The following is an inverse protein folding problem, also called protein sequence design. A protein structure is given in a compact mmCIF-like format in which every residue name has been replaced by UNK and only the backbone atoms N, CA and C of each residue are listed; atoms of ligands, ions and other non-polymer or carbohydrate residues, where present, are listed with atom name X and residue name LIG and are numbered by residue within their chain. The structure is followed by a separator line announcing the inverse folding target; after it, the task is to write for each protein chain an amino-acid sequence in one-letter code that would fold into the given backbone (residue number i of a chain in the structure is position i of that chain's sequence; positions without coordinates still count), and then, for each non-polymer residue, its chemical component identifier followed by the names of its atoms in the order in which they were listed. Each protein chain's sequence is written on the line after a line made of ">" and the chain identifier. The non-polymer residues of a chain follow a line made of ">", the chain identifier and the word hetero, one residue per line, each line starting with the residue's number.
data_IF_853987526195
#
_entry.id   IF_853987526195
#
_cell.length_a   1.000
_cell.length_b   1.000
_cell.length_c   1.000
_cell.angle_alpha   90.00
_cell.angle_beta   90.00
_cell.angle_gamma   90.00
#
_symmetry.space_group_name_H-M   'P 1'
#
loop_
_entity.id
_entity.type
_entity.pdbx_description
1 polymer ?
#
# COMPACT_ATOMS: atom_id res chain seq x y z
N UNK A 1 3.28 12.77 -17.02
CA UNK A 1 3.40 11.55 -16.42
C UNK A 1 4.71 10.82 -16.80
N UNK A 2 5.04 9.59 -16.02
CA UNK A 2 6.07 9.17 -16.54
C UNK A 2 5.78 7.81 -17.39
N UNK A 3 4.75 7.48 -17.21
CA UNK A 3 4.21 6.15 -18.03
C UNK A 3 2.42 6.11 -18.03
N UNK A 4 1.95 5.25 -19.21
CA UNK A 4 0.72 4.76 -19.36
C UNK A 4 0.18 4.20 -18.22
N UNK A 5 -1.29 4.87 -18.35
CA UNK A 5 -1.65 4.08 -16.95
C UNK A 5 -1.85 3.02 -17.41
N UNK A 6 -1.48 1.98 -15.91
CA UNK A 6 -2.05 0.36 -16.07
C UNK A 6 -3.33 -0.22 -15.31
N UNK A 7 -4.17 -0.99 -16.16
CA UNK A 7 -5.09 -1.40 -15.44
C UNK A 7 -5.03 -1.81 -13.93
N UNK A 8 -5.90 -1.52 -13.43
CA UNK A 8 -5.98 -1.82 -12.00
C UNK A 8 -6.09 -3.28 -12.02
N UNK A 9 -6.95 -3.89 -12.64
CA UNK A 9 -7.02 -5.38 -12.83
C UNK A 9 -5.65 -5.91 -12.89
N UNK A 10 -4.98 -5.74 -13.29
CA UNK A 10 -3.41 -6.11 -13.49
C UNK A 10 -3.24 -6.68 -11.72
N UNK A 11 -3.47 -5.41 -11.09
CA UNK A 11 -2.93 -5.71 -9.57
C UNK A 11 -4.35 -6.14 -8.59
N UNK A 12 -5.08 -6.51 -9.30
CA UNK A 12 -5.78 -7.28 -8.07
C UNK A 12 -5.31 -8.84 -9.02
N UNK A 13 -5.37 -9.21 -9.54
CA UNK A 13 -4.69 -10.37 -9.75
C UNK A 13 -3.89 -11.12 -9.31
N UNK A 14 -2.52 -10.10 -9.93
CA UNK A 14 -1.63 -10.28 -8.81
C UNK A 14 -1.49 -10.65 -7.23
N UNK A 15 -2.71 -9.95 -6.46
CA UNK A 15 -2.55 -10.43 -5.13
C UNK A 15 -3.94 -11.60 -5.32
N UNK A 16 -4.66 -12.07 -5.99
CA UNK A 16 -5.14 -13.10 -5.68
C UNK A 16 -4.24 -14.37 -5.95
N UNK A 17 -2.96 -14.21 -6.88
CA UNK A 17 -2.48 -15.01 -6.89
C UNK A 17 -1.90 -15.13 -5.71
N UNK A 18 -1.02 -14.40 -5.29
CA UNK A 18 -0.41 -14.61 -4.07
C UNK A 18 -1.37 -15.11 -2.91
N UNK A 19 -2.61 -14.38 -2.56
CA UNK A 19 -3.45 -15.11 -1.95
C UNK A 19 -3.75 -16.19 -1.46
N UNK A 20 -3.97 -17.03 -2.96
CA UNK A 20 -3.96 -18.59 -3.18
C UNK A 20 -2.72 -19.65 -2.70
N UNK A 21 -1.42 -18.38 -2.71
CA UNK A 21 -0.47 -19.28 -1.80
C UNK A 21 0.06 -19.05 -0.77
N UNK A 22 -1.00 -18.07 -0.32
CA UNK A 22 -0.34 -17.58 1.06
C UNK A 22 -0.87 -18.62 2.25
N UNK A 23 -0.15 -19.17 3.85
CA UNK A 23 -0.78 -20.33 4.65
C UNK A 23 -1.48 -19.78 5.27
N UNK A 24 -2.32 -20.28 5.87
CA UNK A 24 -3.93 -20.43 6.26
C UNK A 24 -3.54 -19.12 7.47
N UNK A 25 -4.25 -18.55 7.33
CA UNK A 25 -4.13 -17.16 8.90
C UNK A 25 -2.90 -16.11 8.73
N UNK A 26 -2.28 -16.30 7.59
CA UNK A 26 -1.35 -15.19 7.19
C UNK A 26 -1.44 -13.97 6.63
N UNK A 27 -1.01 -13.13 7.10
CA UNK A 27 -1.01 -11.77 7.25
C UNK A 27 0.39 -10.71 6.65
N UNK A 28 0.42 -10.38 5.43
CA UNK A 28 1.79 -9.69 4.81
C UNK A 28 1.33 -8.61 4.46
N UNK A 29 2.66 -7.94 5.09
CA UNK A 29 2.47 -6.36 5.01
C UNK A 29 3.92 -6.32 4.32
N UNK A 30 3.18 -4.88 2.91
CA UNK A 30 4.94 -4.39 2.54
C UNK A 30 5.07 -3.35 2.47
N UNK A 31 5.75 -2.84 3.02
CA UNK A 31 6.12 -1.31 3.10
C UNK A 31 7.21 -0.50 1.42
N UNK A 32 6.98 0.50 1.29
CA UNK A 32 7.25 1.59 0.24
C UNK A 32 8.79 1.34 1.03
N UNK A 33 9.80 2.11 0.19
CA UNK A 33 11.31 2.01 0.61
C UNK A 33 11.38 3.39 0.87
N UNK A 34 12.37 3.49 1.89
CA UNK A 34 12.45 4.78 2.50
C UNK A 34 12.93 6.17 1.22
N UNK A 35 12.74 7.10 1.34
CA UNK A 35 13.68 7.94 0.38
C UNK A 35 14.76 8.51 0.98
N UNK A 36 15.51 8.34 0.30
CA UNK A 36 17.22 8.14 0.75
C UNK A 36 17.62 9.87 0.31
N UNK A 37 18.55 9.94 1.37
CA UNK A 37 19.07 11.17 1.13
C UNK A 37 20.49 11.29 0.40
N UNK A 38 20.38 11.89 -0.64
CA UNK A 38 22.04 12.08 -1.32
C UNK A 38 23.23 13.24 -1.11
N UNK A 39 23.86 13.58 -1.63
CA UNK A 39 25.10 14.42 -0.99
C UNK A 39 24.35 15.75 -0.97
N UNK A 40 25.16 16.17 0.72
CA UNK A 40 24.74 17.18 1.42
C UNK A 40 22.89 17.93 0.93
N UNK A 41 22.25 18.30 -0.05
CA UNK A 41 21.32 18.96 0.10
C UNK A 41 19.86 18.54 -0.54
N UNK A 42 19.78 17.35 -1.27
CA UNK A 42 18.73 16.89 -1.64
C UNK A 42 18.84 15.43 -0.86
N UNK A 43 17.55 15.21 -1.94
CA UNK A 43 17.42 13.67 -1.76
C UNK A 43 17.53 13.02 -2.95
N UNK A 44 17.79 11.65 -3.01
CA UNK A 44 17.78 10.55 -4.12
C UNK A 44 16.34 10.68 -4.70
N UNK A 45 16.10 10.25 -5.94
CA UNK A 45 14.53 9.83 -6.69
C UNK A 45 14.28 8.60 -6.09
N UNK A 46 12.92 8.80 -5.34
CA UNK A 46 12.47 7.75 -4.96
C UNK A 46 12.20 6.39 -6.31
N UNK A 47 12.53 5.36 -5.32
CA UNK A 47 12.29 4.29 -6.17
C UNK A 47 11.07 3.41 -5.17
N UNK A 48 10.05 3.19 -5.96
CA UNK A 48 8.99 2.33 -4.99
C UNK A 48 9.68 0.62 -5.36
N UNK A 49 9.80 0.11 -3.71
CA UNK A 49 9.64 -1.59 -3.66
C UNK A 49 9.09 -2.25 -4.30
N UNK A 50 9.70 -3.17 -5.56
CA UNK A 50 9.36 -3.98 -6.37
C UNK A 50 7.99 -4.66 -6.09
N UNK A 51 8.13 -5.20 -4.42
CA UNK A 51 6.74 -5.69 -4.00
C UNK A 51 5.63 -5.07 -4.13
N UNK A 52 5.70 -4.17 -3.20
CA UNK A 52 4.45 -2.95 -3.02
C UNK A 52 4.03 -2.55 -4.26
N UNK A 53 4.99 -2.60 -5.58
CA UNK A 53 4.22 -1.95 -6.61
C UNK A 53 3.40 -2.95 -7.29
N UNK A 54 3.75 -4.30 -7.20
CA UNK A 54 3.38 -5.64 -8.17
C UNK A 54 2.52 -5.93 -7.79
N UNK A 55 2.09 -5.63 -6.26
CA UNK A 55 0.88 -5.50 -5.60
C UNK A 55 -0.53 -4.67 -5.52
N UNK A 56 0.07 -3.72 -5.62
CA UNK A 56 -0.48 -2.34 -5.27
C UNK A 56 -0.74 -1.37 -6.87
N UNK A 57 0.09 -1.34 -7.56
CA UNK A 57 0.24 -0.13 -8.58
C UNK A 57 0.97 0.86 -7.66
N UNK A 58 0.92 0.92 -6.63
CA UNK A 58 1.34 2.13 -6.03
C UNK A 58 2.24 2.88 -5.98
N UNK A 59 2.95 3.90 -6.10
CA UNK A 59 4.44 4.66 -6.93
C UNK A 59 4.17 5.65 -5.95
N UNK A 60 3.98 5.91 -4.23
CA UNK A 60 4.75 6.45 -3.92
C UNK A 60 5.03 5.88 -2.01
N UNK A 61 5.86 7.44 -2.08
CA UNK A 61 6.43 7.15 -0.45
C UNK A 61 5.49 6.75 0.76
N UNK A 62 5.94 6.49 1.75
CA UNK A 62 5.34 6.24 2.95
C UNK A 62 4.07 4.93 2.59
N UNK A 63 3.71 4.50 2.11
CA UNK A 63 2.21 3.61 1.44
C UNK A 63 2.91 2.33 1.78
N UNK A 64 1.77 1.96 2.72
CA UNK A 64 1.64 -0.02 2.78
C UNK A 64 0.66 -0.41 2.55
N UNK A 65 0.82 -1.78 2.05
CA UNK A 65 -0.12 -2.70 1.58
C UNK A 65 -0.16 -3.67 2.33
N UNK A 66 -1.25 -4.09 2.88
CA UNK A 66 -1.86 -5.48 4.16
C UNK A 66 -2.36 -6.58 3.72
N UNK A 67 -2.39 -7.43 2.96
CA UNK A 67 -3.11 -8.42 3.11
C UNK A 67 -3.50 -9.53 3.66
N UNK A 68 -4.65 -9.86 4.38
CA UNK A 68 -4.94 -11.15 5.21
C UNK A 68 -5.91 -11.60 4.56
N UNK A 69 -6.09 -12.54 3.73
CA UNK A 69 -7.18 -12.93 3.33
C UNK A 69 -7.81 -13.54 3.93
N UNK A 70 -7.65 -14.26 5.14
CA UNK A 70 -8.28 -15.07 6.34
C UNK A 70 -8.81 -14.51 7.15
N UNK A 71 -8.97 -13.12 6.56
CA UNK A 71 -9.70 -12.25 7.90
C UNK A 71 -11.40 -12.32 7.86
N UNK A 72 -11.69 -12.48 9.11
CA UNK A 72 -13.19 -12.45 9.71
C UNK A 72 -13.91 -11.25 9.09
N UNK A 73 -13.37 -10.20 8.66
CA UNK A 73 -13.66 -8.48 8.46
C UNK A 73 -13.38 -8.84 7.12
N UNK A 74 -14.52 -8.76 5.62
CA UNK A 74 -14.37 -8.85 4.13
C UNK A 74 -13.18 -7.64 3.97
N UNK A 75 -13.76 -6.40 4.35
CA UNK A 75 -13.03 -4.80 4.55
C UNK A 75 -11.36 -5.02 4.91
N UNK A 76 -10.60 -5.81 5.53
CA UNK A 76 -9.38 -6.08 6.75
C UNK A 76 -8.85 -7.24 5.43
N UNK A 77 -9.17 -7.41 4.21
CA UNK A 77 -8.75 -8.89 3.73
C UNK A 77 -7.17 -8.00 2.77
N UNK A 78 -7.65 -6.94 2.52
CA UNK A 78 -7.00 -5.80 1.57
C UNK A 78 -6.79 -4.37 1.52
N UNK A 79 -5.95 -3.98 2.63
CA UNK A 79 -5.93 -2.40 2.82
C UNK A 79 -4.54 -1.73 2.55
N UNK A 80 -5.20 -0.61 2.17
CA UNK A 80 -3.94 0.59 1.61
C UNK A 80 -3.86 1.48 2.12
N UNK A 81 -2.48 1.71 2.71
CA UNK A 81 -2.01 3.13 4.04
C UNK A 81 -1.26 3.51 2.93
N UNK A 82 -2.08 4.90 2.78
CA UNK A 82 -1.23 6.01 2.46
C UNK A 82 -1.44 7.14 3.00
N UNK A 83 0.06 8.09 2.77
CA UNK A 83 0.39 9.46 3.37
C UNK A 83 -0.81 10.23 3.03
N UNK A 84 -1.55 11.32 4.47
CA UNK A 84 -2.36 11.74 4.22
C UNK A 84 -2.69 12.77 3.23
N UNK A 85 -3.82 13.30 2.24
CA UNK A 85 -3.27 14.63 1.17
C UNK A 85 -5.04 14.98 1.34
N UNK A 86 -4.80 16.24 0.83
CA UNK A 86 -5.93 17.26 0.73
C UNK A 86 -5.83 18.43 -0.13
N UNK A 87 -6.38 19.00 -0.26
CA UNK A 87 -6.45 20.12 -1.42
C UNK A 87 -5.18 21.11 -0.98
N UNK A 88 -5.52 21.19 0.12
CA UNK A 88 -4.57 22.55 1.30
C UNK A 88 -3.27 21.76 1.05
N UNK A 89 -3.08 20.52 1.16
CA UNK A 89 -1.63 19.79 1.56
C UNK A 89 -1.07 20.00 -0.10
N UNK A 90 -1.71 19.25 -0.90
CA UNK A 90 -1.62 19.25 -2.55
C UNK A 90 -0.56 20.76 -3.13
N UNK A 91 -1.47 21.97 -2.01
CA UNK A 91 -0.60 23.46 -2.88
C UNK A 91 0.72 23.25 -2.47
N UNK A 92 1.40 22.59 -1.13
CA UNK A 92 2.32 22.51 -0.89
C UNK A 92 3.64 22.05 -0.76
N UNK A 93 2.64 20.53 -1.10
CA UNK A 93 3.67 19.15 -1.38
C UNK A 93 3.57 18.48 -3.01
N UNK A 94 2.30 18.85 -3.61
CA UNK A 94 1.89 18.12 -4.77
C UNK A 94 0.79 17.11 -4.72
N UNK A 95 0.62 16.78 -5.71
CA UNK A 95 -0.21 15.80 -5.98
C UNK A 95 -0.25 14.68 -4.68
N UNK A 96 -0.80 14.22 -4.53
CA UNK A 96 -0.43 12.63 -4.23
C UNK A 96 -1.99 11.61 -4.31
N UNK A 97 -1.76 10.63 -3.98
CA UNK A 97 -2.60 9.88 -3.89
C UNK A 97 -4.46 10.14 -3.10
N UNK A 98 -5.27 10.32 -3.35
CA UNK A 98 -6.50 10.17 -2.30
C UNK A 98 -6.66 9.04 -2.75
N UNK A 99 -7.60 8.75 -1.76
CA UNK A 99 -8.80 7.65 -1.31
C UNK A 99 -9.00 7.23 -3.10
N UNK A 100 -9.66 7.71 -3.18
CA UNK A 100 -10.31 7.27 -4.64
C UNK A 100 -9.26 7.30 -5.30
N UNK A 101 -8.56 8.00 -5.70
CA UNK A 101 -7.24 7.91 -7.17
C UNK A 101 -6.52 6.27 -6.45
N UNK A 102 -6.61 6.10 -5.18
CA UNK A 102 -6.07 5.10 -5.13
C UNK A 102 -6.13 3.22 -5.46
N UNK A 103 -8.04 3.35 -5.17
CA UNK A 103 -8.32 2.99 -5.42
C UNK A 103 -8.76 2.53 -7.08
N UNK A 104 -8.43 3.74 -7.76
CA UNK A 104 -8.76 3.92 -8.87
C UNK A 104 -7.46 2.63 -10.03
N UNK A 105 -6.21 2.72 -9.02
CA UNK A 105 -5.17 2.76 -8.96
C UNK A 105 -4.55 0.89 -9.10
N UNK A 106 -5.25 0.76 -8.05
CA UNK A 106 -4.96 -0.23 -7.28
C UNK A 106 -6.10 -1.20 -7.01
N UNK A 107 -7.02 -0.96 -7.00
CA UNK A 107 -8.51 -1.81 -6.71
C UNK A 107 -9.04 -1.98 -5.46
N UNK A 108 -8.20 -1.93 -4.53
CA UNK A 108 -8.20 -1.75 -3.06
C UNK A 108 -9.11 -1.04 -2.87
N UNK A 109 -10.05 -1.36 -1.81
CA UNK A 109 -11.29 -1.11 -1.84
C UNK A 109 -10.99 -0.20 -0.38
N UNK A 110 -10.36 -0.75 0.28
CA UNK A 110 -10.21 0.04 2.10
C UNK A 110 -8.88 0.48 2.15
N UNK A 111 -9.04 1.55 2.19
CA UNK A 111 -7.90 2.74 2.33
C UNK A 111 -8.07 3.59 2.75
N UNK A 112 -6.83 3.44 4.30
CA UNK A 112 -6.77 4.49 5.24
C UNK A 112 -5.67 5.46 5.24
N UNK A 113 -4.89 6.62 5.96
CA UNK A 113 -4.06 6.91 6.15
C UNK A 113 -3.08 6.53 6.75
N UNK A 114 -1.84 6.71 6.74
CA UNK A 114 -0.64 5.59 6.86
C UNK A 114 -0.81 6.31 8.66
N UNK A 115 -1.03 7.27 8.97
CA UNK A 115 -1.07 7.73 10.75
C UNK A 115 -2.06 6.39 11.80
N UNK A 116 -2.65 6.08 10.41
CA UNK A 116 -3.65 5.24 11.61
C UNK A 116 -2.93 4.09 11.28
N UNK A 117 -2.17 3.34 10.51
CA UNK A 117 -2.09 2.09 10.25
C UNK A 117 -1.56 1.04 11.96
N UNK A 118 -0.60 1.99 12.67
CA UNK A 118 -0.58 1.28 13.94
C UNK A 118 -1.74 0.75 14.55
N UNK A 119 -2.57 1.87 15.36
CA UNK A 119 -4.48 1.22 15.46
C UNK A 119 -4.92 0.39 14.63
N UNK A 120 -4.97 0.56 13.10
CA UNK A 120 -5.82 -0.68 12.63
C UNK A 120 -5.41 -1.88 12.67
N UNK A 121 -3.63 -1.79 12.29
CA UNK A 121 -3.04 -3.19 12.42
C UNK A 121 -3.04 -3.96 13.70
N UNK A 122 -3.38 -3.29 14.92
CA UNK A 122 -3.19 -3.82 16.69
C UNK A 122 -4.89 -4.10 16.67
N UNK A 123 -5.64 -4.13 15.58
CA UNK A 123 -7.24 -4.49 15.53
C UNK A 123 -7.30 -5.69 15.16
N UNK A 124 -5.93 -5.62 14.19
CA UNK A 124 -6.43 -7.53 13.43
C UNK A 124 -5.42 -8.33 13.53
N UNK A 125 -4.21 -7.84 14.14
CA UNK A 125 -2.55 -9.04 14.24
C UNK A 125 -3.15 -10.18 15.05
N UNK A 126 -4.43 -10.24 15.53
CA UNK A 126 -4.00 -11.49 16.77
C UNK A 126 -4.79 -12.58 15.95
N UNK A 127 -5.48 -11.86 15.03
CA UNK A 127 -6.14 -13.05 14.34
C UNK A 127 -5.40 -13.38 13.46
N UNK A 128 -4.18 -13.25 13.31
CA UNK A 128 -3.29 -13.65 11.87
C UNK A 128 -2.49 -14.96 12.89
N UNK A 129 -2.12 -15.80 12.49
CA UNK A 129 -0.43 -17.13 12.41
C UNK A 129 0.27 -16.59 12.19
N UNK A 130 0.66 -16.13 11.73
CA UNK A 130 2.07 -15.83 10.61
C UNK A 130 1.66 -14.30 10.03
N UNK A 131 2.83 -13.40 10.05
CA UNK A 131 3.09 -12.34 9.64
C UNK A 131 4.33 -12.44 8.35
N UNK A 132 4.08 -11.93 7.49
CA UNK A 132 5.48 -11.76 6.78
C UNK A 132 5.43 -10.65 6.18
N UNK A 133 6.77 -9.98 6.43
CA UNK A 133 6.88 -8.76 6.31
C UNK A 133 8.60 -8.47 4.93
N UNK A 134 7.74 -7.43 4.00
CA UNK A 134 9.33 -7.47 3.12
C UNK A 134 10.86 -6.63 3.25
#
# INVERSE_FOLDING_TARGET
>A
MKYLPIDSNLFVKNRAKLAERMMPGSLAIFNANDVLPSNADGTMAFRQNNELFYFSGVDQEESILVLFPDSTVEKHREILFLRETNEEIAIWEGEKLTKETAYDTSGVKTVYWVQDFHKILRSIIYEAETIYLN
#
